data_IF_618257672135
#
_entry.id   IF_618257672135
#
_cell.length_a   1.000
_cell.length_b   1.000
_cell.length_c   1.000
_cell.angle_alpha   90.00
_cell.angle_beta   90.00
_cell.angle_gamma   90.00
#
_symmetry.space_group_name_H-M   'P 1'
#
loop_
_entity.id
_entity.type
_entity.pdbx_description
1 polymer ?
#
# COMPACT_ATOMS: atom_id res chain seq x y z
N UNK A 1 4.33 -18.37 -23.43
CA UNK A 1 4.04 -17.19 -24.28
C UNK A 1 3.64 -16.25 -23.84
N UNK A 2 4.20 -14.98 -23.87
CA UNK A 2 4.10 -13.77 -23.03
C UNK A 2 2.56 -13.22 -22.81
N UNK A 3 1.99 -13.56 -21.30
CA UNK A 3 0.78 -12.70 -21.31
C UNK A 3 0.96 -10.83 -21.78
N UNK A 4 1.91 -10.40 -21.62
CA UNK A 4 2.03 -8.69 -22.14
C UNK A 4 1.31 -8.40 -23.02
N UNK A 5 0.92 -9.06 -23.79
CA UNK A 5 0.31 -8.77 -25.54
C UNK A 5 -1.35 -8.80 -25.21
N UNK A 6 -2.05 -7.29 -25.40
CA UNK A 6 -3.54 -7.72 -25.22
C UNK A 6 -4.59 -7.63 -26.33
N UNK A 7 -4.16 -8.63 -26.80
CA UNK A 7 -4.48 -8.85 -28.84
C UNK A 7 -6.14 -8.54 -28.83
N UNK A 8 -7.30 -8.72 -28.13
CA UNK A 8 -8.43 -8.49 -28.11
C UNK A 8 -9.39 -7.48 -27.53
N UNK A 9 -10.04 -6.47 -28.39
CA UNK A 9 -10.15 -4.89 -28.61
C UNK A 9 -12.08 -5.57 -27.92
N UNK A 10 -12.81 -5.10 -26.75
CA UNK A 10 -13.85 -4.73 -26.40
C UNK A 10 -14.55 -3.25 -26.48
N UNK A 11 -15.56 -3.16 -27.19
CA UNK A 11 -16.14 -1.59 -27.52
C UNK A 11 -17.72 -1.82 -26.61
N UNK A 12 -17.71 -1.11 -25.24
CA UNK A 12 -18.75 -0.69 -24.70
C UNK A 12 -19.51 0.53 -24.90
N UNK A 13 -20.75 0.55 -25.09
CA UNK A 13 -21.92 1.85 -25.26
C UNK A 13 -21.92 2.28 -23.51
N UNK A 14 -21.41 3.44 -22.64
CA UNK A 14 -22.07 3.19 -21.66
C UNK A 14 -22.71 4.88 -21.29
N UNK A 15 -24.13 5.14 -20.32
CA UNK A 15 -24.26 6.29 -20.42
C UNK A 15 -23.08 7.44 -20.01
N UNK A 16 -23.26 8.95 -20.20
CA UNK A 16 -22.30 9.58 -19.86
C UNK A 16 -22.31 9.75 -17.94
N UNK A 17 -22.87 9.47 -17.48
CA UNK A 17 -22.81 9.48 -15.81
C UNK A 17 -22.41 8.33 -15.45
N UNK A 18 -22.02 7.29 -16.41
CA UNK A 18 -21.09 5.88 -15.99
C UNK A 18 -19.80 6.01 -16.24
N UNK A 19 -19.92 7.11 -17.64
CA UNK A 19 -18.38 7.34 -17.78
C UNK A 19 -17.87 8.04 -16.59
N UNK A 20 -18.26 9.39 -16.26
CA UNK A 20 -18.12 10.40 -15.38
C UNK A 20 -17.57 9.35 -14.32
N UNK A 21 -18.03 8.32 -13.39
CA UNK A 21 -17.77 7.76 -12.47
C UNK A 21 -16.55 7.11 -12.67
N UNK A 22 -16.80 6.55 -14.14
CA UNK A 22 -15.36 5.36 -14.27
C UNK A 22 -14.16 6.26 -14.50
N UNK A 23 -13.71 7.31 -14.88
CA UNK A 23 -13.02 8.40 -14.89
C UNK A 23 -12.73 8.78 -13.62
N UNK A 24 -13.40 9.60 -12.69
CA UNK A 24 -13.05 9.84 -11.64
C UNK A 24 -12.26 8.73 -10.69
N UNK A 25 -12.84 7.37 -10.89
CA UNK A 25 -12.46 6.15 -9.89
C UNK A 25 -11.18 5.95 -10.64
N UNK A 26 -10.89 5.68 -11.82
CA UNK A 26 -9.34 5.45 -12.62
C UNK A 26 -8.43 6.49 -11.98
N UNK A 27 -9.05 7.41 -12.12
CA UNK A 27 -8.22 8.94 -11.57
C UNK A 27 -7.76 9.01 -10.11
N UNK A 28 -8.05 8.26 -8.89
CA UNK A 28 -7.80 8.05 -7.58
C UNK A 28 -6.71 6.79 -7.41
N UNK A 29 -6.80 5.93 -8.81
CA UNK A 29 -5.84 4.55 -8.55
C UNK A 29 -4.94 4.64 -9.84
N UNK A 30 -5.13 6.11 -10.59
CA UNK A 30 -4.04 6.35 -11.25
C UNK A 30 -3.65 5.38 -12.28
N UNK A 31 -4.86 4.92 -13.23
CA UNK A 31 -5.17 3.85 -13.67
C UNK A 31 -5.61 4.44 -15.28
N UNK A 32 -5.29 3.87 -16.66
CA UNK A 32 -5.85 3.91 -17.59
C UNK A 32 -7.11 3.29 -17.90
N UNK A 33 -8.01 3.82 -18.58
CA UNK A 33 -9.46 2.97 -18.18
C UNK A 33 -9.34 1.66 -18.56
N UNK A 34 -8.82 0.99 -19.90
CA UNK A 34 -8.37 -0.71 -19.58
C UNK A 34 -7.70 -0.98 -18.59
N UNK A 35 -6.99 -0.09 -18.28
CA UNK A 35 -6.01 -0.61 -16.70
C UNK A 35 -6.93 -1.15 -15.68
N UNK A 36 -8.00 -0.45 -15.40
CA UNK A 36 -9.01 0.31 -14.53
C UNK A 36 -9.56 -1.51 -14.98
N UNK A 37 -10.27 -1.31 -15.43
CA UNK A 37 -11.08 -2.35 -16.44
C UNK A 37 -10.66 -4.01 -15.15
N UNK A 38 -8.94 -4.47 -16.10
CA UNK A 38 -8.63 -5.12 -15.85
C UNK A 38 -7.92 -5.80 -14.79
N UNK A 39 -8.24 -4.08 -13.82
CA UNK A 39 -7.80 -4.36 -12.25
C UNK A 39 -8.99 -4.73 -11.37
N UNK A 40 -10.02 -3.97 -11.84
CA UNK A 40 -11.24 -4.54 -11.44
C UNK A 40 -11.83 -6.33 -11.67
N UNK A 41 -11.51 -6.32 -12.91
CA UNK A 41 -11.86 -8.07 -13.29
C UNK A 41 -10.62 -8.62 -12.41
N UNK A 42 -9.48 -8.95 -12.00
CA UNK A 42 -8.28 -9.40 -11.58
C UNK A 42 -8.83 -9.20 -10.26
N UNK A 43 -8.78 -8.37 -9.31
CA UNK A 43 -9.14 -7.68 -7.83
C UNK A 43 -10.34 -7.99 -7.59
N UNK A 44 -11.50 -8.17 -8.17
CA UNK A 44 -12.91 -7.35 -7.76
C UNK A 44 -13.11 -5.90 -7.63
N UNK A 45 -14.38 -5.61 -7.12
CA UNK A 45 -14.40 -4.15 -7.00
C UNK A 45 -14.20 -4.35 -5.36
N UNK A 46 -13.18 -4.24 -5.01
CA UNK A 46 -12.80 -3.63 -3.26
C UNK A 46 -13.51 -1.90 -3.61
N UNK A 47 -14.44 -1.18 -2.68
CA UNK A 47 -14.61 -0.16 -2.46
C UNK A 47 -13.16 0.46 -2.55
N UNK A 48 -13.68 1.48 -3.98
CA UNK A 48 -12.11 2.29 -3.76
C UNK A 48 -12.43 3.53 -2.69
N UNK A 49 -12.02 3.09 -1.44
CA UNK A 49 -11.86 3.70 -0.06
C UNK A 49 -10.71 5.08 -0.30
N UNK A 50 -11.13 6.27 -0.70
CA UNK A 50 -10.50 7.59 -1.10
C UNK A 50 -10.54 7.89 0.61
N UNK A 51 -9.41 7.95 1.26
CA UNK A 51 -8.93 8.32 2.84
C UNK A 51 -8.78 9.46 2.75
N UNK A 52 -9.55 10.60 2.72
CA UNK A 52 -9.63 11.92 2.67
C UNK A 52 -9.05 12.14 4.27
N UNK A 53 -9.21 11.71 5.25
CA UNK A 53 -8.97 11.96 6.76
C UNK A 53 -7.38 12.54 6.63
N UNK A 54 -7.09 13.86 7.02
CA UNK A 54 -5.84 14.35 6.78
C UNK A 54 -4.76 14.17 7.80
N UNK A 55 -5.08 13.35 9.30
CA UNK A 55 -4.46 12.83 10.60
C UNK A 55 -4.39 11.33 10.01
N UNK A 56 -4.92 10.50 9.10
CA UNK A 56 -4.68 9.47 9.06
C UNK A 56 -3.58 9.46 8.24
N UNK A 57 -3.75 10.43 6.67
CA UNK A 57 -2.57 10.82 5.92
C UNK A 57 -1.49 11.06 6.65
N UNK A 58 -0.97 11.96 7.71
CA UNK A 58 0.14 12.01 8.53
C UNK A 58 0.24 11.17 9.32
N UNK A 59 -0.18 10.38 9.75
CA UNK A 59 0.53 8.88 10.23
C UNK A 59 0.86 8.19 9.32
N UNK A 60 0.27 7.92 8.14
CA UNK A 60 1.07 7.00 6.86
C UNK A 60 2.13 7.45 6.35
N UNK A 61 2.15 8.90 6.15
CA UNK A 61 3.23 9.42 6.01
C UNK A 61 4.83 9.26 6.77
N UNK A 62 4.36 9.32 8.09
CA UNK A 62 5.15 9.22 9.52
C UNK A 62 5.50 7.52 9.30
N UNK A 63 4.96 6.55 9.17
CA UNK A 63 4.98 5.51 8.73
C UNK A 63 5.71 4.84 8.03
N UNK A 64 5.66 5.86 6.81
CA UNK A 64 6.64 5.69 5.17
C UNK A 64 8.11 5.87 5.97
N UNK A 65 8.27 7.12 6.49
CA UNK A 65 9.39 7.72 7.14
C UNK A 65 10.11 7.01 8.08
N UNK A 66 9.26 6.06 8.83
CA UNK A 66 9.98 4.90 9.72
C UNK A 66 11.01 3.93 9.15
N UNK A 67 10.03 3.54 8.19
CA UNK A 67 10.21 2.09 7.33
C UNK A 67 11.74 2.62 6.63
N UNK A 68 12.12 3.85 6.00
CA UNK A 68 12.87 4.22 5.57
C UNK A 68 14.17 4.38 6.17
N UNK A 69 13.66 4.85 7.63
CA UNK A 69 15.08 4.81 8.38
C UNK A 69 15.42 3.71 8.69
N UNK A 70 14.68 2.39 8.94
CA UNK A 70 14.77 1.31 8.82
C UNK A 70 15.72 0.56 7.76
N UNK A 71 15.10 0.73 6.56
CA UNK A 71 15.92 0.48 5.57
C UNK A 71 17.41 1.04 5.25
N UNK A 72 17.50 2.32 5.77
CA UNK A 72 19.16 2.81 5.61
C UNK A 72 19.60 2.34 6.88
N UNK A 73 18.92 1.59 8.13
CA UNK A 73 19.80 1.31 9.17
C UNK A 73 20.21 -0.21 8.88
N UNK A 74 19.43 -1.41 7.89
CA UNK A 74 19.65 -2.10 7.61
C UNK A 74 20.85 -2.40 6.39
N UNK A 75 20.81 -1.87 5.82
CA UNK A 75 21.42 -1.18 4.49
C UNK A 75 23.33 -1.07 5.16
N UNK A 76 23.06 -0.52 6.23
CA UNK A 76 24.90 0.29 7.12
C UNK A 76 25.50 -1.30 7.84
N UNK A 77 24.01 -2.02 8.28
CA UNK A 77 24.48 -3.29 8.78
C UNK A 77 24.95 -3.98 8.26
N UNK A 78 24.68 -4.34 6.92
CA UNK A 78 24.82 -5.18 5.69
C UNK A 78 26.19 -4.79 5.11
N UNK A 79 26.24 -3.41 4.64
CA UNK A 79 27.86 -2.95 4.88
C UNK A 79 28.77 -3.29 5.18
N UNK A 80 28.58 -3.01 6.94
CA UNK A 80 29.70 -3.12 7.74
C UNK A 80 30.13 -4.91 7.89
N UNK A 81 28.75 -5.57 7.93
CA UNK A 81 29.15 -6.93 7.75
C UNK A 81 29.72 -7.62 6.45
N UNK A 82 29.12 -7.14 5.52
CA UNK A 82 30.20 -7.31 4.44
C UNK A 82 32.03 -6.82 4.38
N UNK A 83 31.93 -5.85 5.31
CA UNK A 83 33.32 -5.18 5.36
C UNK A 83 33.87 -6.00 6.00
N UNK A 84 33.74 -6.81 7.46
CA UNK A 84 34.08 -7.44 8.33
C UNK A 84 34.73 -6.44 9.04
N UNK A 85 33.94 -5.17 9.35
CA UNK A 85 34.00 -4.10 10.43
C UNK A 85 33.09 -4.26 11.25
N UNK A 86 33.43 -3.89 12.46
CA UNK A 86 32.10 -3.86 13.54
C UNK A 86 31.75 -2.23 13.66
N UNK A 87 29.90 -2.79 13.24
CA UNK A 87 29.13 -1.84 12.69
C UNK A 87 29.53 -0.89 14.03
N UNK A 88 29.42 0.99 13.48
CA UNK A 88 29.41 1.56 14.32
C UNK A 88 28.59 2.14 15.55
N UNK A 89 27.54 1.43 15.69
CA UNK A 89 26.24 1.35 16.31
C UNK A 89 25.69 -0.12 16.90
N UNK A 90 25.01 0.17 18.15
CA UNK A 90 24.62 -1.72 18.73
C UNK A 90 23.78 -1.32 17.74
N UNK A 91 24.57 -2.77 17.18
CA UNK A 91 23.13 -3.65 15.92
C UNK A 91 22.30 -4.51 17.46
N UNK A 92 22.18 -4.92 18.05
CA UNK A 92 21.11 -5.64 19.00
C UNK A 92 20.44 -4.32 19.24
N UNK A 93 20.26 -3.72 19.75
CA UNK A 93 19.68 -2.31 20.25
C UNK A 93 18.87 -1.82 18.94
N UNK A 94 19.70 -1.67 17.87
CA UNK A 94 18.79 -1.48 16.57
C UNK A 94 17.54 -2.29 15.47
N UNK A 95 18.32 -3.71 16.18
CA UNK A 95 17.11 -4.69 15.57
C UNK A 95 15.73 -4.89 16.94
N UNK A 96 16.26 -4.43 18.23
CA UNK A 96 15.43 -4.61 19.67
C UNK A 96 14.27 -3.21 19.35
N UNK A 97 14.46 -2.27 18.47
CA UNK A 97 13.99 -0.61 18.47
C UNK A 97 12.88 -1.11 17.48
N UNK A 98 13.62 -1.68 16.09
CA UNK A 98 13.20 -2.75 14.79
C UNK A 98 11.99 -3.65 15.73
N UNK A 99 12.13 -4.66 15.80
CA UNK A 99 11.36 -5.42 16.23
C UNK A 99 9.89 -4.90 16.98
N UNK A 100 10.32 -4.26 17.95
CA UNK A 100 9.16 -3.32 19.11
C UNK A 100 8.24 -2.11 17.84
N UNK A 101 8.94 -0.84 16.80
CA UNK A 101 7.93 -0.77 15.90
C UNK A 101 6.91 -1.13 14.74
N UNK A 102 8.09 -2.54 14.63
CA UNK A 102 6.60 -3.88 13.74
C UNK A 102 5.91 -4.23 14.16
N UNK A 103 5.88 -4.76 15.69
CA UNK A 103 5.07 -5.02 16.38
C UNK A 103 4.27 -4.25 16.70
N UNK A 104 4.07 -2.83 16.70
CA UNK A 104 3.20 -2.10 17.47
C UNK A 104 2.56 -1.67 16.42
N UNK A 105 3.20 -1.70 15.04
CA UNK A 105 2.52 -1.52 13.66
C UNK A 105 1.53 -2.67 13.16
N UNK A 106 2.24 -3.52 13.72
CA UNK A 106 1.01 -4.73 13.06
C UNK A 106 -0.09 -5.13 13.99
N UNK A 107 -0.10 -4.67 15.48
CA UNK A 107 -1.16 -4.45 16.32
C UNK A 107 -2.11 -3.39 15.82
N UNK A 108 -1.53 -2.17 15.49
CA UNK A 108 -2.29 -1.40 15.22
C UNK A 108 -3.23 -1.66 13.76
N UNK A 109 -2.19 -1.98 12.78
CA UNK A 109 -3.15 -2.10 11.49
C UNK A 109 -4.24 -3.66 11.84
N UNK A 110 -4.03 -4.59 12.77
CA UNK A 110 -4.75 -5.41 13.29
C UNK A 110 -5.93 -5.00 13.83
N UNK A 111 -5.49 -3.66 14.82
CA UNK A 111 -6.78 -3.16 15.29
C UNK A 111 -7.97 -2.07 14.19
N UNK A 112 -7.69 -1.64 13.62
CA UNK A 112 -7.57 -0.81 11.75
C UNK A 112 -8.79 -2.11 10.95
N UNK A 113 -8.20 -3.20 10.92
CA UNK A 113 -9.16 -4.21 10.51
C UNK A 113 -9.72 -4.98 11.22
N UNK A 114 -9.75 -5.32 12.61
CA UNK A 114 -11.19 -5.24 13.32
C UNK A 114 -11.96 -4.31 13.21
N UNK A 115 -11.75 -2.92 13.04
CA UNK A 115 -12.85 -1.69 13.63
C UNK A 115 -13.60 -1.68 12.11
N UNK A 116 -12.78 -1.89 10.78
CA UNK A 116 -13.24 -1.75 9.55
C UNK A 116 -14.01 -3.17 9.18
N UNK A 117 -14.19 -4.02 9.85
CA UNK A 117 -15.20 -5.45 9.50
C UNK A 117 -16.48 -5.30 10.94
N UNK A 118 -16.52 -4.26 11.70
CA UNK A 118 -17.94 -4.26 12.27
C UNK A 118 -18.44 -3.89 12.08
N UNK A 119 -18.43 -2.35 10.65
CA UNK A 119 -19.18 -1.45 10.32
C UNK A 119 -19.87 -2.43 8.79
N UNK A 120 -19.65 -3.07 8.53
CA UNK A 120 -20.17 -3.87 7.27
C UNK A 120 -21.21 -5.18 7.60
N UNK A 121 -22.65 -4.23 8.09
CA UNK A 121 -23.80 -4.91 8.50
C UNK A 121 -24.96 -4.05 9.35
N UNK A 122 -25.31 -3.22 9.33
CA UNK A 122 -26.50 -2.93 9.98
C UNK A 122 -27.16 -2.05 8.86
N UNK A 123 -28.18 -2.44 7.90
CA UNK A 123 -29.34 -2.06 6.93
C UNK A 123 -30.23 -2.99 6.83
#
# INVERSE_FOLDING_TARGET
MSDNKKPRQMNVRISESDYEKIEHERGIIHKSQSGYISHIINNGISEIIEITNPELRQDIDKIERFLGGYGNNLNQIAKSLNANETPPFDILKTLTALDQNITILTKKLGKLKKETLRNVGKS
#
